data_IF_836977682795
#
_entry.id   IF_836977682795
#
_cell.length_a   1.000
_cell.length_b   1.000
_cell.length_c   1.000
_cell.angle_alpha   90.00
_cell.angle_beta   90.00
_cell.angle_gamma   90.00
#
_symmetry.space_group_name_H-M   'P 1'
#
loop_
_entity.id
_entity.type
_entity.pdbx_description
1 polymer ?
#
# COMPACT_ATOMS: atom_id res chain seq x y z
N UNK A 1 1.21 26.83 -7.46
CA UNK A 1 1.69 26.84 -6.89
C UNK A 1 1.67 24.89 -7.23
N UNK A 2 1.71 24.49 -7.22
CA UNK A 2 1.52 23.47 -6.98
C UNK A 2 2.26 22.67 -7.68
N UNK A 3 3.01 22.76 -8.38
CA UNK A 3 4.18 22.21 -9.36
C UNK A 3 4.92 21.31 -8.48
N UNK A 4 5.45 22.02 -7.93
CA UNK A 4 6.69 21.84 -6.46
C UNK A 4 5.90 20.20 -5.71
N UNK A 5 4.87 20.53 -5.65
CA UNK A 5 3.98 19.03 -4.74
C UNK A 5 4.29 18.16 -5.36
N UNK A 6 3.86 18.50 -6.98
CA UNK A 6 3.47 17.29 -7.49
C UNK A 6 5.17 16.39 -7.88
N UNK A 7 5.83 16.68 -8.01
CA UNK A 7 6.98 16.72 -8.31
C UNK A 7 7.51 15.38 -6.87
N UNK A 8 7.12 16.12 -5.48
CA UNK A 8 7.40 15.09 -4.62
C UNK A 8 6.39 13.91 -4.33
N UNK A 9 4.98 14.22 -5.16
CA UNK A 9 4.47 12.97 -5.21
C UNK A 9 4.97 11.85 -6.59
N UNK A 10 5.54 12.26 -6.54
CA UNK A 10 6.00 11.37 -7.64
C UNK A 10 7.26 10.93 -7.48
N UNK A 11 8.01 11.10 -6.13
CA UNK A 11 8.34 9.83 -5.55
C UNK A 11 8.34 8.75 -5.07
N UNK A 12 7.00 8.98 -4.33
CA UNK A 12 6.32 7.57 -3.62
C UNK A 12 6.04 6.90 -4.97
N UNK A 13 5.93 5.47 -4.55
CA UNK A 13 5.01 4.15 -5.61
C UNK A 13 3.61 3.81 -4.35
N UNK A 14 2.43 4.06 -5.07
CA UNK A 14 1.18 3.83 -4.20
C UNK A 14 0.50 2.39 -4.65
N UNK A 15 0.31 2.23 -3.74
CA UNK A 15 -0.94 0.36 -3.97
C UNK A 15 -1.99 0.85 -3.22
N UNK A 16 -3.39 0.70 -3.95
CA UNK A 16 -4.38 0.62 -2.88
C UNK A 16 -4.90 -0.66 -3.37
N UNK A 17 -5.59 -1.55 -2.52
CA UNK A 17 -6.16 -2.76 -2.43
C UNK A 17 -7.07 -2.88 -1.29
N UNK A 18 -8.14 -3.65 -1.43
CA UNK A 18 -9.18 -3.93 -1.22
C UNK A 18 -8.96 -5.88 -0.28
N UNK A 19 -9.32 -5.64 0.61
CA UNK A 19 -9.02 -7.06 1.62
C UNK A 19 -10.14 -7.44 2.83
N UNK A 20 -9.90 -8.18 3.32
CA UNK A 20 -11.12 -8.75 4.35
C UNK A 20 -10.66 -8.07 5.84
N UNK A 21 -11.28 -7.12 6.75
CA UNK A 21 -10.81 -6.52 7.57
C UNK A 21 -10.02 -7.84 8.36
N UNK A 22 -9.95 -9.10 8.92
CA UNK A 22 -8.97 -9.87 9.10
C UNK A 22 -7.80 -9.79 8.91
N UNK A 23 -7.63 -9.48 7.36
CA UNK A 23 -6.13 -9.75 6.80
C UNK A 23 -5.74 -8.49 7.49
N UNK A 24 -5.93 -7.57 7.66
CA UNK A 24 -5.31 -6.01 7.65
C UNK A 24 -3.82 -6.07 8.31
N UNK A 25 -3.77 -6.70 9.67
CA UNK A 25 -2.70 -6.67 10.41
C UNK A 25 -1.60 -7.65 9.51
N UNK A 26 -1.55 -8.61 9.44
CA UNK A 26 -1.29 -9.36 8.61
C UNK A 26 -0.67 -9.06 7.11
N UNK A 27 -1.45 -7.95 6.48
CA UNK A 27 -1.29 -7.46 5.22
C UNK A 27 -0.38 -6.08 5.58
N UNK A 28 -0.75 -5.65 6.77
CA UNK A 28 0.77 -4.56 7.05
C UNK A 28 1.98 -4.81 7.53
N UNK A 29 1.69 -5.86 8.49
CA UNK A 29 3.32 -6.21 8.69
C UNK A 29 3.75 -6.73 7.13
N UNK A 30 3.06 -7.38 6.65
CA UNK A 30 3.76 -7.85 4.68
C UNK A 30 4.36 -6.72 4.43
N UNK A 31 3.23 -5.62 4.28
CA UNK A 31 3.42 -4.04 3.66
C UNK A 31 4.63 -3.82 3.96
N UNK A 32 5.02 -3.25 5.33
CA UNK A 32 5.96 -3.27 6.34
C UNK A 32 7.52 -3.91 5.75
N UNK A 33 7.52 -5.16 5.80
CA UNK A 33 8.50 -6.06 5.57
C UNK A 33 8.85 -5.76 4.12
N UNK A 34 8.37 -5.45 3.07
CA UNK A 34 8.48 -5.37 2.35
C UNK A 34 8.81 -3.76 1.79
N UNK A 35 8.98 -2.66 3.22
CA UNK A 35 9.85 -1.71 2.29
C UNK A 35 8.79 -0.47 2.24
N UNK A 36 7.36 -0.83 3.33
CA UNK A 36 6.28 0.10 3.16
C UNK A 36 6.89 1.31 4.21
N UNK A 37 6.70 2.56 3.67
CA UNK A 37 6.37 3.83 4.75
C UNK A 37 5.47 4.10 5.57
N UNK A 38 4.40 3.94 4.80
CA UNK A 38 3.29 3.83 5.49
C UNK A 38 2.02 3.60 4.95
N UNK A 39 0.70 3.37 5.96
CA UNK A 39 -0.70 2.50 5.36
C UNK A 39 -1.28 3.67 5.28
N UNK A 40 -2.73 3.70 4.98
CA UNK A 40 -4.28 5.19 4.83
C UNK A 40 -4.94 4.15 4.46
N UNK A 41 -6.19 4.08 5.55
CA UNK A 41 -7.19 3.39 5.61
C UNK A 41 -8.33 4.28 5.10
N UNK A 42 -8.54 4.05 3.64
CA UNK A 42 -9.48 4.48 2.68
C UNK A 42 -11.41 4.58 3.05
N UNK A 43 -11.25 3.22 3.38
CA UNK A 43 -12.72 3.07 3.62
C UNK A 43 -12.68 1.63 4.10
N UNK A 44 -13.75 1.58 5.22
CA UNK A 44 -14.22 0.20 6.06
C UNK A 44 -15.31 0.27 6.36
N UNK A 45 -15.96 -1.53 6.14
CA UNK A 45 -16.83 -1.72 6.25
C UNK A 45 -16.85 -2.99 7.56
N UNK A 46 -17.72 -3.69 7.94
CA UNK A 46 -17.69 -4.81 8.80
C UNK A 46 -16.82 -5.58 8.08
N UNK A 47 -16.72 -6.36 6.88
CA UNK A 47 -16.14 -6.81 6.60
C UNK A 47 -15.06 -6.86 5.50
N UNK A 48 -14.77 -5.33 4.73
CA UNK A 48 -13.94 -4.84 4.27
C UNK A 48 -12.87 -3.89 4.26
N UNK A 49 -11.93 -3.95 3.83
CA UNK A 49 -11.29 -3.02 4.11
C UNK A 49 -10.50 -2.11 3.22
N UNK A 50 -10.74 -0.97 2.36
CA UNK A 50 -9.59 -0.40 1.31
C UNK A 50 -8.30 0.46 1.96
N UNK A 51 -7.27 0.05 1.42
CA UNK A 51 -6.30 0.56 2.15
C UNK A 51 -5.11 1.15 0.85
N UNK A 52 -4.13 2.16 1.45
CA UNK A 52 -3.45 2.69 0.03
C UNK A 52 -1.82 2.75 1.06
N UNK A 53 -1.20 1.62 0.65
CA UNK A 53 0.38 1.51 0.99
C UNK A 53 1.10 2.46 0.24
N UNK A 54 2.06 3.24 0.77
CA UNK A 54 3.48 4.08 0.06
C UNK A 54 4.17 3.24 0.63
N UNK A 55 5.12 3.57 -0.49
CA UNK A 55 6.75 2.38 -0.70
C UNK A 55 7.66 3.99 -1.59
N UNK A 56 8.63 4.34 -1.28
CA UNK A 56 9.67 4.61 -1.11
C UNK A 56 10.18 4.25 -2.94
N UNK A 57 10.11 3.05 -3.23
CA UNK A 57 10.54 2.29 -3.97
C UNK A 57 9.71 1.46 -4.49
N UNK A 58 9.17 1.00 -5.97
CA UNK A 58 8.65 0.41 -6.55
C UNK A 58 9.26 -1.11 -5.81
N UNK A 59 8.07 -1.99 -5.40
CA UNK A 59 8.60 -2.95 -4.76
C UNK A 59 9.08 -4.12 -5.69
N UNK A 60 9.59 -5.12 -5.53
CA UNK A 60 10.21 -5.59 -6.53
C UNK A 60 9.50 -6.89 -7.29
N UNK A 61 9.63 -6.91 -8.58
CA UNK A 61 8.63 -7.79 -8.96
C UNK A 61 7.54 -7.12 -9.39
N UNK A 62 7.04 -5.54 -8.71
CA UNK A 62 5.72 -5.10 -8.90
C UNK A 62 4.94 -5.34 -8.03
N UNK A 63 3.77 -4.75 -8.09
CA UNK A 63 2.23 -4.86 -7.73
C UNK A 63 1.84 -6.74 -7.76
N UNK A 64 2.27 -7.26 -8.71
CA UNK A 64 1.79 -8.64 -9.23
C UNK A 64 2.49 -9.72 -7.99
N UNK A 65 3.96 -9.49 -7.48
CA UNK A 65 4.66 -10.42 -7.11
C UNK A 65 4.45 -10.21 -5.50
N UNK A 66 3.98 -8.80 -5.55
CA UNK A 66 4.02 -8.56 -3.52
C UNK A 66 2.61 -9.03 -3.55
N UNK A 67 1.08 -9.12 -4.30
CA UNK A 67 0.05 -9.47 -3.96
C UNK A 67 0.24 -11.52 -4.25
N UNK A 68 1.09 -12.21 -4.84
CA UNK A 68 1.39 -13.29 -5.04
C UNK A 68 1.99 -13.81 -3.63
N UNK A 69 3.13 -12.85 -3.38
CA UNK A 69 4.33 -13.13 -2.19
C UNK A 69 3.39 -13.08 -0.76
N UNK A 70 2.46 -12.47 -0.91
CA UNK A 70 1.27 -12.14 0.64
C UNK A 70 0.35 -13.59 0.40
N UNK A 71 -0.10 -14.52 -0.43
CA UNK A 71 -0.85 -15.73 -0.44
C UNK A 71 -0.46 -16.43 0.24
#
# INVERSE_FOLDING_TARGET
MKQTDSSIAQTYFEICCTLPVEAEELWSWFCFEKGALGLETLAESSVELTLRVFFEHKPSGGVQKLIEDFR
#
